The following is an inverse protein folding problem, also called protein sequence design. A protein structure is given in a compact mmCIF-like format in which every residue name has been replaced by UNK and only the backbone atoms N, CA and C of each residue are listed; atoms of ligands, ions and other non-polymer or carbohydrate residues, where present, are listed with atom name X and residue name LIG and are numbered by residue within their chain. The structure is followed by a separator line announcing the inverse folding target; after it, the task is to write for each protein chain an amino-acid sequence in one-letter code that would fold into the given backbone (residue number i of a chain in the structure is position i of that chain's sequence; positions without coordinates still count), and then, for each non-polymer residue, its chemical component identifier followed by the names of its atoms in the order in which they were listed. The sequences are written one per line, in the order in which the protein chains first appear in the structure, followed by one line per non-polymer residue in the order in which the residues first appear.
data_IF_889800142227
#
_entry.id   IF_889800142227
#
_cell.length_a   1.000
_cell.length_b   1.000
_cell.length_c   1.000
_cell.angle_alpha   90.00
_cell.angle_beta   90.00
_cell.angle_gamma   90.00
#
_symmetry.space_group_name_H-M   'P 1'
#
loop_
_entity.id
_entity.type
_entity.pdbx_description
1 polymer ?
#
# COMPACT_ATOMS: atom_id res chain seq x y z
N UNK A 1 72.69 43.73 3.03
CA UNK A 1 72.22 42.51 3.08
C UNK A 1 70.47 43.03 3.56
N UNK A 2 70.49 43.73 4.98
CA UNK A 2 69.23 43.65 5.08
C UNK A 2 67.93 44.23 3.94
N UNK A 3 68.04 44.60 2.73
CA UNK A 3 67.37 44.83 1.82
C UNK A 3 66.65 43.32 0.98
N UNK A 4 67.71 42.48 0.81
CA UNK A 4 67.86 41.18 0.25
C UNK A 4 66.48 40.08 0.98
N UNK A 5 67.57 40.51 2.52
CA UNK A 5 66.41 39.69 3.20
C UNK A 5 64.39 40.01 3.02
N UNK A 6 64.61 41.17 3.12
CA UNK A 6 62.92 42.09 3.61
C UNK A 6 62.42 41.48 1.56
N UNK A 7 63.09 41.79 0.73
CA UNK A 7 62.41 41.00 -0.63
C UNK A 7 62.27 39.35 -0.45
N UNK A 8 62.89 38.63 -0.01
CA UNK A 8 62.82 37.40 0.23
C UNK A 8 61.61 36.98 0.63
N UNK A 9 61.95 37.29 2.03
CA UNK A 9 60.17 37.76 3.02
C UNK A 9 59.09 37.93 2.32
N UNK A 10 58.90 38.84 1.73
CA UNK A 10 57.70 39.75 0.89
C UNK A 10 57.57 38.92 -0.51
N UNK A 11 58.35 38.15 -1.22
CA UNK A 11 58.00 37.14 -2.05
C UNK A 11 57.09 35.73 -1.60
N UNK A 12 58.15 35.45 -0.27
CA UNK A 12 57.24 34.13 0.02
C UNK A 12 56.12 33.99 0.42
N UNK A 13 55.55 35.77 1.23
CA UNK A 13 54.15 35.91 2.06
C UNK A 13 53.96 36.27 0.81
N UNK A 14 53.61 36.52 -0.64
CA UNK A 14 52.68 36.83 -1.52
C UNK A 14 52.79 35.50 -2.29
N UNK A 15 53.27 34.43 -2.26
CA UNK A 15 52.93 33.47 -2.51
C UNK A 15 52.30 32.46 -1.96
N UNK A 16 52.39 32.54 -0.73
CA UNK A 16 51.98 32.01 0.46
C UNK A 16 50.30 32.46 0.28
N UNK A 17 49.48 33.97 -0.03
CA UNK A 17 48.59 34.39 0.45
C UNK A 17 48.06 34.27 -1.31
N UNK A 18 48.66 34.26 -2.27
CA UNK A 18 48.45 33.96 -3.48
C UNK A 18 47.78 32.27 -3.83
N UNK A 19 48.08 31.13 -2.76
CA UNK A 19 48.15 30.06 -2.75
C UNK A 19 46.57 29.94 -1.54
N UNK A 20 46.88 30.56 -0.21
CA UNK A 20 45.04 30.82 0.36
C UNK A 20 44.05 31.30 -0.45
N UNK A 21 44.56 32.31 -1.01
CA UNK A 21 42.89 32.54 -2.26
C UNK A 21 42.53 31.45 -2.65
N UNK A 22 43.60 30.65 -3.59
CA UNK A 22 43.30 29.65 -4.50
C UNK A 22 42.52 29.15 -3.79
N UNK A 23 42.94 28.44 -2.80
CA UNK A 23 42.74 27.31 -1.50
C UNK A 23 41.14 27.58 -1.34
N UNK A 24 40.84 28.79 -0.26
CA UNK A 24 39.76 29.25 -0.06
C UNK A 24 38.58 29.57 -1.20
N UNK A 25 39.35 29.57 -2.03
CA UNK A 25 37.99 29.84 -3.39
C UNK A 25 37.43 28.46 -3.62
N UNK A 26 38.48 27.16 -3.65
CA UNK A 26 38.05 25.52 -3.78
C UNK A 26 37.07 25.32 -2.73
N UNK A 27 37.50 25.65 -1.37
CA UNK A 27 36.92 25.50 -0.20
C UNK A 27 35.33 25.50 -0.08
N UNK A 28 35.16 27.01 -0.55
CA UNK A 28 33.77 27.82 -0.44
C UNK A 28 33.11 27.19 -1.60
N UNK A 29 33.50 26.73 -2.74
CA UNK A 29 32.97 25.97 -3.88
C UNK A 29 32.26 24.70 -3.10
N UNK A 30 33.54 23.87 -2.41
CA UNK A 30 32.86 22.45 -2.04
C UNK A 30 31.70 22.59 -1.00
N UNK A 31 31.94 23.74 0.00
CA UNK A 31 30.90 24.20 1.02
C UNK A 31 29.86 24.58 0.69
N UNK A 32 29.66 25.10 -0.59
CA UNK A 32 28.45 25.91 -1.17
C UNK A 32 27.70 24.31 -2.20
N UNK A 33 28.58 23.79 -2.46
CA UNK A 33 27.91 22.21 -3.01
C UNK A 33 27.59 21.37 -2.27
N UNK A 34 27.95 21.09 -1.06
CA UNK A 34 27.62 20.10 -0.13
C UNK A 34 26.36 20.97 0.43
N UNK A 35 26.11 22.41 1.04
CA UNK A 35 25.05 22.76 1.45
C UNK A 35 23.80 22.30 0.60
N UNK A 36 23.86 22.55 -0.88
CA UNK A 36 22.68 21.85 -2.10
C UNK A 36 22.71 21.05 -1.81
N UNK A 37 23.27 20.02 -2.08
CA UNK A 37 23.04 18.70 -2.07
C UNK A 37 22.04 18.26 -0.37
N UNK A 38 22.79 18.87 0.82
CA UNK A 38 22.18 18.55 1.80
C UNK A 38 20.78 19.06 1.52
N UNK A 39 20.59 20.42 1.08
CA UNK A 39 18.93 20.85 1.28
C UNK A 39 18.12 20.00 0.47
N UNK A 40 18.89 19.46 -0.96
CA UNK A 40 18.13 18.74 -1.88
C UNK A 40 17.50 17.66 -0.89
N UNK A 41 18.78 16.79 -0.16
CA UNK A 41 18.26 15.76 0.36
C UNK A 41 16.99 15.77 1.80
N UNK A 42 17.49 16.93 2.06
CA UNK A 42 16.08 17.50 3.23
C UNK A 42 15.03 17.34 2.60
N UNK A 43 14.93 18.17 1.60
CA UNK A 43 13.66 17.83 1.14
C UNK A 43 13.00 16.99 0.67
N UNK A 44 13.79 15.75 0.05
CA UNK A 44 13.66 15.01 -0.18
C UNK A 44 12.91 14.06 1.19
N UNK A 45 13.44 14.27 2.12
CA UNK A 45 12.95 13.19 3.09
C UNK A 45 12.19 13.66 3.48
N UNK A 46 11.66 15.14 3.83
CA UNK A 46 10.01 15.95 4.24
C UNK A 46 9.35 15.46 3.48
N UNK A 47 9.66 15.48 1.90
CA UNK A 47 8.39 14.72 0.92
C UNK A 47 7.84 13.38 1.52
N UNK A 48 9.07 12.44 1.83
CA UNK A 48 8.62 10.90 1.73
C UNK A 48 8.14 11.52 3.30
N UNK A 49 8.92 12.09 4.36
CA UNK A 49 7.71 11.95 5.53
C UNK A 49 6.92 12.35 5.65
N UNK A 50 6.41 13.43 5.03
CA UNK A 50 4.77 14.04 5.01
C UNK A 50 3.90 12.93 3.51
N UNK A 51 4.20 12.18 2.97
CA UNK A 51 3.47 11.14 2.36
C UNK A 51 3.09 9.84 3.62
N UNK A 52 4.25 9.77 3.73
CA UNK A 52 4.04 8.78 5.19
C UNK A 52 2.97 9.00 6.02
N UNK A 53 3.23 10.12 6.60
CA UNK A 53 2.18 10.67 7.33
C UNK A 53 0.86 10.54 7.24
N UNK A 54 0.67 11.59 5.92
CA UNK A 54 -0.89 11.26 5.30
C UNK A 54 -1.06 9.75 4.82
N UNK A 55 -0.51 8.80 4.83
CA UNK A 55 -0.72 7.18 4.45
C UNK A 55 -1.42 7.06 6.37
N UNK A 56 -0.30 7.31 6.78
CA UNK A 56 -0.98 7.04 8.54
C UNK A 56 -2.16 7.28 8.87
N UNK A 57 -2.14 8.74 8.41
CA UNK A 57 -4.06 9.01 8.99
C UNK A 57 -5.10 8.70 8.05
N UNK A 58 -4.90 7.82 6.71
CA UNK A 58 -5.70 7.25 6.41
C UNK A 58 -5.96 5.77 6.77
N UNK A 59 -4.89 5.08 7.04
CA UNK A 59 -4.93 3.97 7.75
C UNK A 59 -5.64 3.63 9.35
N UNK A 60 -5.81 4.94 9.98
CA UNK A 60 -6.08 5.08 11.06
C UNK A 60 -7.71 5.60 10.88
N UNK A 61 -8.14 6.02 9.37
CA UNK A 61 -9.29 6.29 9.41
C UNK A 61 -10.30 5.10 8.59
N UNK A 62 -9.60 4.14 7.71
CA UNK A 62 -10.27 3.18 7.49
C UNK A 62 -10.47 2.21 8.74
N UNK A 63 -9.29 1.85 9.12
CA UNK A 63 -9.39 0.96 10.58
C UNK A 63 -10.53 1.19 11.93
N UNK A 64 -10.96 2.90 11.56
CA UNK A 64 -12.04 3.19 12.41
C UNK A 64 -13.39 2.82 11.53
N UNK A 65 -13.40 3.18 10.17
CA UNK A 65 -14.55 2.68 9.45
C UNK A 65 -15.25 1.40 9.68
N UNK A 66 -13.91 0.50 9.38
CA UNK A 66 -14.55 -0.97 9.68
C UNK A 66 -14.45 -1.49 11.16
N UNK A 67 -14.23 -0.81 11.94
CA UNK A 67 -14.29 -0.83 13.40
C UNK A 67 -15.83 -0.28 13.65
N UNK A 68 -16.42 0.31 12.87
CA UNK A 68 -17.71 0.75 12.85
C UNK A 68 -19.00 0.10 12.16
N UNK A 69 -18.35 -0.34 11.11
CA UNK A 69 -19.24 -1.22 10.17
C UNK A 69 -18.92 -2.67 10.77
N UNK A 70 -18.21 -2.97 11.23
CA UNK A 70 -18.10 -4.04 12.08
C UNK A 70 -19.30 -4.56 13.11
N UNK A 71 -19.60 -3.52 13.82
CA UNK A 71 -20.90 -2.72 15.08
C UNK A 71 -22.18 -2.92 14.10
N UNK A 72 -22.26 -2.21 13.47
CA UNK A 72 -23.15 -2.10 12.42
C UNK A 72 -23.94 -3.29 11.81
N UNK A 73 -23.18 -4.32 11.03
CA UNK A 73 -23.86 -5.37 10.42
C UNK A 73 -24.21 -6.33 11.28
N UNK A 74 -23.93 -6.51 12.63
CA UNK A 74 -24.99 -7.55 13.44
C UNK A 74 -25.65 -6.61 13.92
N UNK A 75 -26.18 -5.88 14.06
CA UNK A 75 -27.14 -4.48 14.58
C UNK A 75 -28.05 -4.57 13.72
N UNK A 76 -28.01 -4.26 11.99
CA UNK A 76 -28.96 -4.62 11.16
C UNK A 76 -29.52 -5.72 11.15
N UNK A 77 -28.48 -7.01 10.84
CA UNK A 77 -28.89 -8.18 11.01
C UNK A 77 -30.35 -8.59 11.77
N UNK A 78 -29.98 -8.12 13.04
CA UNK A 78 -30.84 -8.55 14.16
C UNK A 78 -32.14 -7.67 14.23
N UNK A 79 -32.62 -6.82 13.50
CA UNK A 79 -33.35 -5.43 13.28
C UNK A 79 -34.17 -6.17 12.16
N UNK A 80 -33.57 -6.92 11.17
CA UNK A 80 -34.08 -7.54 9.84
C UNK A 80 -34.53 -9.04 10.61
N UNK A 81 -34.38 -9.74 11.63
CA UNK A 81 -34.66 -10.91 12.30
C UNK A 81 -35.93 -10.79 13.27
N UNK A 82 -36.06 -9.57 13.89
CA UNK A 82 -36.84 -9.15 14.82
C UNK A 82 -37.81 -8.71 14.15
N UNK A 83 -38.00 -8.06 12.66
CA UNK A 83 -38.88 -7.52 11.87
C UNK A 83 -39.66 -8.92 11.27
N UNK A 84 -38.71 -9.73 11.11
CA UNK A 84 -38.93 -11.39 10.57
C UNK A 84 -40.30 -12.11 11.24
N UNK A 85 -39.73 -12.14 12.85
CA UNK A 85 -40.41 -12.59 13.94
C UNK A 85 -41.44 -12.23 13.94
N UNK A 86 -41.40 -10.83 14.04
CA UNK A 86 -42.82 -9.59 14.50
C UNK A 86 -43.77 -9.84 13.70
N UNK A 87 -43.86 -9.65 12.27
CA UNK A 87 -44.22 -10.76 11.03
C UNK A 87 -44.77 -11.58 11.70
N UNK A 88 -44.21 -12.83 11.59
CA UNK A 88 -44.48 -14.16 12.35
C UNK A 88 -45.34 -14.40 13.03
N UNK A 89 -45.45 -13.91 14.46
CA UNK A 89 -45.88 -13.01 15.43
C UNK A 89 -47.47 -12.94 15.30
N UNK A 90 -47.62 -11.45 14.57
CA UNK A 90 -48.70 -10.91 14.10
C UNK A 90 -49.56 -12.14 13.15
N UNK A 91 -49.00 -12.69 12.49
CA UNK A 91 -49.71 -13.07 11.65
C UNK A 91 -50.45 -14.69 12.40
N UNK A 92 -49.69 -15.02 13.23
CA UNK A 92 -49.84 -15.97 14.03
C UNK A 92 -50.90 -15.55 15.27
N UNK A 93 -51.25 -14.50 15.69
CA UNK A 93 -52.10 -14.08 16.25
C UNK A 93 -53.60 -13.33 15.78
N UNK A 94 -53.33 -12.96 14.29
CA UNK A 94 -54.62 -12.88 13.25
C UNK A 94 -54.44 -14.52 13.21
N UNK A 95 -54.58 -15.32 13.25
CA UNK A 95 -54.73 -16.67 12.61
C UNK A 95 -55.06 -17.82 14.54
N UNK A 96 -55.19 -17.34 15.73
CA UNK A 96 -54.89 -18.11 16.39
C UNK A 96 -56.69 -18.41 16.76
N UNK A 97 -57.07 -19.55 16.95
CA UNK A 97 -58.52 -19.98 16.57
C UNK A 97 -58.97 -20.43 18.46
N UNK A 98 -60.02 -19.62 18.62
CA UNK A 98 -60.37 -20.35 20.11
C UNK A 98 -60.93 -21.29 19.96
N UNK A 99 -60.66 -22.34 21.19
CA UNK A 99 -61.09 -23.61 21.66
C UNK A 99 -61.02 -25.09 21.34
N UNK A 100 -60.67 -25.55 21.61
CA UNK A 100 -59.63 -26.99 21.89
C UNK A 100 -60.37 -28.12 21.26
N UNK A 101 -59.46 -29.13 20.51
CA UNK A 101 -60.15 -30.45 19.63
C UNK A 101 -58.96 -30.91 19.60
N UNK A 102 -58.79 -32.59 19.74
CA UNK A 102 -57.44 -33.49 19.63
C UNK A 102 -57.52 -33.83 18.19
N UNK A 103 -56.33 -33.61 17.23
CA UNK A 103 -56.17 -34.39 16.02
C UNK A 103 -54.67 -34.48 15.86
N UNK A 104 -54.50 -35.52 15.59
CA UNK A 104 -53.16 -36.57 15.19
C UNK A 104 -51.90 -35.99 14.94
N UNK A 105 -50.84 -36.11 14.57
CA UNK A 105 -49.25 -35.98 14.65
C UNK A 105 -49.27 -36.77 12.75
N UNK A 106 -49.37 -36.17 11.99
CA UNK A 106 -48.26 -36.30 10.74
C UNK A 106 -47.87 -35.52 9.78
N UNK A 107 -46.30 -35.97 10.62
CA UNK A 107 -44.85 -34.66 9.56
C UNK A 107 -44.27 -35.69 8.49
N UNK A 108 -43.98 -35.38 7.29
CA UNK A 108 -43.57 -35.67 6.71
C UNK A 108 -42.23 -36.10 7.20
N UNK A 109 -41.25 -36.97 7.40
CA UNK A 109 -39.27 -37.39 7.50
C UNK A 109 -39.19 -37.16 6.36
N UNK A 110 -38.23 -36.18 6.12
CA UNK A 110 -37.24 -36.07 4.75
C UNK A 110 -36.38 -37.08 5.14
N UNK A 111 -36.02 -37.81 4.03
CA UNK A 111 -34.75 -38.86 3.76
C UNK A 111 -33.58 -38.58 3.94
N UNK A 112 -32.86 -38.30 5.09
CA UNK A 112 -31.73 -38.31 4.50
C UNK A 112 -30.34 -39.20 3.76
N UNK A 113 -29.82 -39.40 2.67
CA UNK A 113 -29.26 -40.04 2.08
C UNK A 113 -27.44 -39.55 2.56
N UNK A 114 -26.57 -41.10 2.19
CA UNK A 114 -25.37 -40.25 2.87
C UNK A 114 -24.52 -40.30 2.02
N UNK A 115 -23.13 -39.55 2.29
CA UNK A 115 -21.99 -38.74 2.27
C UNK A 115 -21.22 -39.27 0.77
N UNK A 116 -20.73 -38.90 -0.84
CA UNK A 116 -19.79 -38.71 -1.41
C UNK A 116 -18.91 -37.80 -1.16
N UNK A 117 -17.32 -38.87 -0.34
CA UNK A 117 -16.07 -38.08 -0.45
C UNK A 117 -15.43 -38.11 -1.45
N UNK A 118 -14.77 -37.46 -1.76
CA UNK A 118 -14.08 -36.90 -2.37
C UNK A 118 -12.99 -37.92 -3.14
N UNK A 119 -12.59 -37.45 -5.02
CA UNK A 119 -11.36 -37.73 -5.54
C UNK A 119 -11.33 -37.15 -6.96
N UNK A 120 -10.39 -36.96 -6.76
CA UNK A 120 -9.48 -35.69 -7.76
C UNK A 120 -9.51 -36.76 -9.37
N UNK A 121 -9.10 -35.78 -10.12
CA UNK A 121 -8.15 -35.34 -11.46
C UNK A 121 -8.38 -36.83 -12.33
N UNK A 122 -8.90 -36.40 -13.64
CA UNK A 122 -8.69 -36.67 -14.71
C UNK A 122 -8.76 -35.21 -16.01
N UNK A 123 -7.63 -35.13 -16.52
CA UNK A 123 -7.47 -34.93 -18.06
C UNK A 123 -7.64 -33.48 -18.60
N UNK A 124 -6.22 -33.39 -19.21
CA UNK A 124 -5.44 -32.68 -20.17
C UNK A 124 -6.16 -31.53 -21.27
N UNK A 125 -5.09 -30.13 -21.42
CA UNK A 125 -5.10 -29.63 -21.89
C UNK A 125 -5.92 -28.75 -23.04
N UNK A 126 -5.61 -27.56 -22.82
CA UNK A 126 -5.67 -26.91 -24.00
C UNK A 126 -5.58 -25.37 -23.92
N UNK A 127 -4.50 -25.30 -25.21
CA UNK A 127 -4.53 -24.00 -25.13
C UNK A 127 -5.51 -22.95 -25.68
N UNK A 128 -5.48 -21.82 -24.96
CA UNK A 128 -6.52 -20.47 -25.21
C UNK A 128 -6.17 -19.56 -25.01
N UNK A 129 -6.17 -18.78 -26.25
CA UNK A 129 -4.78 -17.68 -26.22
C UNK A 129 -6.72 -16.63 -25.59
N UNK A 130 -5.91 -15.18 -25.11
CA UNK A 130 -6.93 -13.86 -25.06
C UNK A 130 -8.44 -14.26 -24.56
N UNK A 131 -8.30 -13.52 -22.96
CA UNK A 131 -9.49 -13.53 -22.57
C UNK A 131 -9.07 -12.84 -21.34
N UNK A 132 -9.04 -11.72 -21.26
CA UNK A 132 -9.38 -10.87 -19.47
C UNK A 132 -10.19 -11.62 -18.82
N UNK A 133 -8.95 -12.57 -17.99
CA UNK A 133 -9.72 -12.97 -16.74
C UNK A 133 -9.32 -12.32 -15.28
N UNK A 134 -10.30 -11.89 -14.10
CA UNK A 134 -9.96 -11.48 -12.82
C UNK A 134 -8.75 -12.21 -12.16
N UNK A 135 -7.41 -11.70 -12.60
CA UNK A 135 -6.31 -12.35 -11.49
C UNK A 135 -6.65 -11.83 -10.38
N UNK A 136 -6.49 -12.70 -9.32
CA UNK A 136 -6.38 -12.85 -8.11
C UNK A 136 -5.51 -11.14 -7.26
N UNK A 137 -5.98 -10.61 -6.74
CA UNK A 137 -5.08 -9.33 -6.73
C UNK A 137 -3.49 -8.92 -5.56
N UNK A 138 -3.50 -10.70 -4.68
CA UNK A 138 -2.52 -11.49 -4.24
C UNK A 138 -1.57 -11.36 -4.87
N UNK A 139 -1.65 -11.86 -6.13
CA UNK A 139 -0.85 -12.04 -7.14
C UNK A 139 -0.06 -11.19 -8.03
N UNK A 140 -0.81 -10.27 -8.18
CA UNK A 140 -0.40 -8.46 -8.78
C UNK A 140 0.45 -7.95 -7.76
N UNK A 141 0.10 -8.12 -6.70
CA UNK A 141 0.90 -7.24 -5.59
C UNK A 141 2.02 -8.38 -5.23
N UNK A 142 2.11 -9.44 -4.93
CA UNK A 142 3.49 -10.23 -4.69
C UNK A 142 4.11 -10.18 -6.08
N UNK A 143 3.94 -10.21 -7.30
CA UNK A 143 4.50 -10.06 -8.51
C UNK A 143 5.37 -8.71 -8.50
N UNK A 144 4.43 -7.21 -8.14
CA UNK A 144 5.04 -5.57 -7.97
C UNK A 144 6.08 -6.02 -7.02
N UNK A 145 5.81 -6.41 -5.62
CA UNK A 145 6.88 -6.56 -4.87
C UNK A 145 8.16 -7.17 -4.44
N UNK A 146 8.29 -8.57 -5.25
CA UNK A 146 9.02 -9.59 -5.35
C UNK A 146 9.73 -9.49 -6.86
N UNK A 147 9.37 -8.82 -7.91
CA UNK A 147 9.83 -8.34 -9.29
C UNK A 147 11.56 -8.21 -9.01
N UNK A 148 12.20 -8.22 -9.36
CA UNK A 148 13.56 -7.50 -9.09
C UNK A 148 13.70 -6.23 -10.03
N UNK A 149 13.17 -5.30 -9.58
CA UNK A 149 13.08 -3.86 -10.54
C UNK A 149 14.56 -3.65 -11.15
N UNK A 150 13.82 -4.51 -13.08
CA UNK A 150 14.11 -4.15 -13.37
C UNK A 150 13.86 -2.40 -13.97
N UNK A 151 15.33 -2.21 -14.10
CA UNK A 151 15.09 -0.42 -14.63
C UNK A 151 14.63 -0.15 -15.77
N UNK A 152 13.91 0.58 -15.90
CA UNK A 152 12.70 1.15 -17.38
C UNK A 152 14.21 0.77 -18.22
N UNK A 153 14.10 -0.29 -19.19
CA UNK A 153 14.90 0.24 -20.62
C UNK A 153 14.62 1.15 -21.34
N UNK A 154 15.19 2.26 -20.88
CA UNK A 154 15.11 3.00 -22.12
C UNK A 154 15.63 2.86 -23.56
N UNK A 155 14.22 3.03 -24.04
CA UNK A 155 13.86 2.99 -25.75
C UNK A 155 15.45 3.15 -26.16
N UNK A 156 16.22 2.24 -26.96
CA UNK A 156 17.69 2.38 -27.90
C UNK A 156 17.38 3.52 -28.71
N UNK A 157 18.13 4.59 -28.80
CA UNK A 157 18.45 5.79 -29.64
C UNK A 157 19.98 5.90 -29.93
N UNK A 158 20.54 5.25 -30.93
CA UNK A 158 21.90 5.95 -31.53
C UNK A 158 21.73 7.23 -31.95
N UNK A 159 22.67 8.40 -31.19
CA UNK A 159 22.96 9.54 -32.20
C UNK A 159 24.35 9.90 -31.58
N UNK A 160 25.22 9.64 -32.47
CA UNK A 160 26.25 10.10 -33.11
C UNK A 160 26.40 11.72 -32.57
N UNK A 161 27.83 12.30 -31.84
CA UNK A 161 28.11 13.67 -32.16
C UNK A 161 29.40 13.63 -31.85
N UNK A 162 30.17 14.26 -33.27
CA UNK A 162 31.71 14.39 -33.67
C UNK A 162 32.26 15.58 -32.38
#
# INVERSE_FOLDING_TARGET
MRSAYRSVMFYIGQKELEMQYKMNRIVAQCRQKCEVIQEKFTEKLEQVHAAYQKMAKRCQMMEREMENLSKDKPELQEKFAEKSRETTRKDWLVSAPETPGPREDIWPAKQAAPMAMEAGNRGAGAHSASGSGAGNPSMTLRNFILSPIKRPQLSRRPQMFT
#
